data_IF_883465687067
#
_entry.id   IF_883465687067
#
_cell.length_a   1.000
_cell.length_b   1.000
_cell.length_c   1.000
_cell.angle_alpha   90.00
_cell.angle_beta   90.00
_cell.angle_gamma   90.00
#
_symmetry.space_group_name_H-M   'P 1'
#
loop_
_entity.id
_entity.type
_entity.pdbx_description
1 polymer ?
#
# COMPACT_ATOMS: atom_id res chain seq x y z
N UNK A 1 41.12 -23.93 -27.54
CA UNK A 1 40.60 -23.38 -27.32
C UNK A 1 40.44 -22.04 -27.49
N UNK A 2 39.02 -21.41 -27.77
CA UNK A 2 39.04 -19.92 -27.40
C UNK A 2 37.72 -19.66 -26.81
N UNK A 3 37.53 -19.63 -25.55
CA UNK A 3 36.13 -19.54 -24.96
C UNK A 3 35.55 -17.81 -24.71
N UNK A 4 34.35 -17.75 -25.65
CA UNK A 4 34.21 -16.49 -25.77
C UNK A 4 33.01 -16.69 -24.57
N UNK A 5 33.39 -15.22 -23.56
CA UNK A 5 32.61 -15.22 -22.73
C UNK A 5 31.19 -14.81 -22.96
N UNK A 6 29.51 -15.27 -23.19
CA UNK A 6 28.60 -14.73 -23.09
C UNK A 6 28.20 -14.34 -22.05
N UNK A 7 28.77 -12.52 -22.01
CA UNK A 7 28.05 -11.74 -21.21
C UNK A 7 26.61 -11.87 -20.87
N UNK A 8 25.73 -12.49 -19.87
CA UNK A 8 24.23 -12.37 -19.86
C UNK A 8 24.22 -11.10 -19.40
N UNK A 9 23.72 -10.23 -20.26
CA UNK A 9 23.16 -8.97 -19.84
C UNK A 9 21.92 -9.09 -19.47
N UNK A 10 21.89 -9.34 -17.88
CA UNK A 10 20.40 -8.87 -17.04
C UNK A 10 19.59 -7.81 -17.86
N UNK A 11 19.02 -7.66 -18.67
CA UNK A 11 18.45 -6.48 -18.40
C UNK A 11 17.12 -7.31 -17.81
N UNK A 12 17.26 -6.06 -16.86
CA UNK A 12 16.38 -5.42 -15.76
C UNK A 12 15.55 -5.79 -16.73
N UNK A 13 14.36 -6.67 -17.12
CA UNK A 13 13.30 -6.25 -17.24
C UNK A 13 12.45 -5.15 -16.31
N UNK A 14 12.57 -3.83 -16.93
CA UNK A 14 12.22 -2.37 -16.04
C UNK A 14 10.72 -2.80 -16.58
N UNK A 15 9.96 -3.16 -15.71
CA UNK A 15 8.15 -2.95 -16.21
C UNK A 15 7.92 -1.59 -16.82
N UNK A 16 6.87 -1.76 -17.66
CA UNK A 16 6.47 -1.05 -18.40
C UNK A 16 5.45 0.24 -17.84
N UNK A 17 5.38 1.64 -18.17
CA UNK A 17 4.21 2.63 -17.71
C UNK A 17 3.01 1.95 -17.76
N UNK A 18 2.49 0.60 -19.31
CA UNK A 18 1.29 -0.01 -19.58
C UNK A 18 1.10 -0.97 -18.66
N UNK A 19 2.31 -1.55 -18.27
CA UNK A 19 1.69 -2.97 -17.02
C UNK A 19 1.68 -2.14 -15.38
N UNK A 20 2.21 -0.69 -15.31
CA UNK A 20 2.60 0.02 -14.40
C UNK A 20 1.10 0.53 -13.65
N UNK A 21 0.07 0.76 -14.97
CA UNK A 21 -1.52 1.60 -14.74
C UNK A 21 -2.39 0.14 -14.98
N UNK A 22 -2.38 -0.58 -16.39
CA UNK A 22 -3.08 -1.55 -15.70
C UNK A 22 -3.55 -2.30 -15.21
N UNK A 23 -2.33 -2.81 -14.11
CA UNK A 23 -1.86 -3.46 -13.12
C UNK A 23 -2.01 -3.11 -12.24
N UNK A 24 -2.18 -1.71 -11.70
CA UNK A 24 -2.24 -0.42 -10.70
C UNK A 24 -3.36 -1.32 -10.09
N UNK A 25 -2.78 -1.37 -7.85
CA UNK A 25 -3.71 -2.17 -7.70
C UNK A 25 -4.94 -0.63 -7.51
N UNK A 26 -6.21 -0.88 -7.61
CA UNK A 26 -6.80 0.31 -7.36
C UNK A 26 -8.32 0.13 -6.30
N UNK A 27 -7.72 -1.39 -5.27
CA UNK A 27 -8.72 -1.75 -4.06
C UNK A 27 -7.70 -1.92 -2.85
N UNK A 28 -7.96 -1.09 -2.11
CA UNK A 28 -7.44 -1.86 -1.03
C UNK A 28 -8.73 -2.11 0.25
N UNK A 29 -8.36 -3.26 1.12
CA UNK A 29 -9.41 -3.28 2.21
C UNK A 29 -8.85 -2.82 3.75
N UNK A 30 -8.96 -1.55 3.75
CA UNK A 30 -8.70 -1.19 5.11
C UNK A 30 -9.41 -1.27 6.30
N UNK A 31 -10.55 -2.32 6.69
CA UNK A 31 -11.49 -2.84 7.52
C UNK A 31 -10.57 -3.96 8.13
N UNK A 32 -9.67 -4.63 7.21
CA UNK A 32 -9.02 -5.60 8.24
C UNK A 32 -8.77 -5.80 9.48
N UNK A 33 -8.97 -6.23 10.71
CA UNK A 33 -7.94 -6.15 11.99
C UNK A 33 -6.74 -6.03 12.08
N UNK A 34 -6.06 -7.09 11.33
CA UNK A 34 -4.73 -7.34 11.21
C UNK A 34 -4.23 -6.75 10.61
N UNK A 35 -4.15 -5.66 9.89
CA UNK A 35 -3.53 -4.37 9.33
C UNK A 35 -4.21 -2.97 9.62
N UNK A 36 -4.17 -2.56 10.79
CA UNK A 36 -4.35 -1.04 11.53
C UNK A 36 -3.60 -1.12 11.83
N UNK A 37 -3.42 0.55 11.81
CA UNK A 37 -1.95 1.08 11.71
C UNK A 37 -1.61 2.10 12.83
N UNK A 38 -2.79 2.25 13.73
CA UNK A 38 -2.93 2.11 15.17
C UNK A 38 -4.26 1.31 15.59
N UNK A 39 -3.32 0.43 17.18
CA UNK A 39 -4.50 0.00 17.45
C UNK A 39 -4.34 0.43 19.10
N UNK A 40 -5.35 -0.05 19.35
CA UNK A 40 -5.98 0.22 21.10
C UNK A 40 -7.09 -0.88 21.22
N UNK A 41 -6.30 -2.63 22.29
CA UNK A 41 -7.06 -3.20 22.95
C UNK A 41 -8.73 -2.66 23.67
N UNK A 42 -8.86 -1.32 24.17
CA UNK A 42 -9.45 -0.95 24.70
C UNK A 42 -10.53 0.41 24.05
N UNK A 43 -9.60 0.93 22.70
CA UNK A 43 -9.62 2.02 22.66
C UNK A 43 -10.76 2.28 21.01
N UNK A 44 -10.39 0.95 20.54
CA UNK A 44 -10.23 0.29 18.89
C UNK A 44 -9.10 0.50 18.19
N UNK A 45 -9.68 0.66 17.01
CA UNK A 45 -8.31 0.49 15.93
C UNK A 45 -8.43 1.45 14.59
N UNK A 46 -7.50 1.98 13.89
CA UNK A 46 -7.72 3.09 12.97
C UNK A 46 -6.61 2.47 11.92
N UNK A 47 -7.25 2.84 10.58
CA UNK A 47 -6.21 2.06 9.54
C UNK A 47 -6.53 3.10 8.33
N UNK A 48 -5.28 3.72 7.73
CA UNK A 48 -5.14 4.87 6.83
C UNK A 48 -5.05 3.92 5.25
N UNK A 49 -5.59 4.64 4.30
CA UNK A 49 -4.81 4.21 2.63
C UNK A 49 -4.31 5.88 2.18
N UNK A 50 -3.42 5.97 1.64
CA UNK A 50 -3.08 6.87 1.50
C UNK A 50 -1.86 7.05 0.14
N UNK A 51 -1.36 7.42 -0.63
CA UNK A 51 -0.22 7.36 -1.53
C UNK A 51 1.24 6.02 -1.70
N UNK A 52 1.16 5.92 -0.38
CA UNK A 52 2.36 4.96 0.05
C UNK A 52 1.41 3.86 -0.04
N UNK A 53 0.24 3.68 0.41
CA UNK A 53 -0.34 2.50 0.73
C UNK A 53 -1.28 2.10 -0.61
N UNK A 54 -1.67 3.32 -1.51
CA UNK A 54 -2.12 2.88 -2.81
C UNK A 54 -1.56 4.06 -3.40
N UNK A 55 -0.93 3.83 -4.85
CA UNK A 55 -0.03 4.29 -5.03
C UNK A 55 -1.17 5.28 -5.94
N UNK A 56 -2.34 4.36 -6.39
CA UNK A 56 -3.48 5.20 -7.28
C UNK A 56 -3.76 6.38 -6.73
N UNK A 57 -3.54 6.51 -5.54
CA UNK A 57 -3.95 7.80 -4.98
C UNK A 57 -3.29 9.35 -4.80
N UNK A 58 -2.05 8.57 -4.76
CA UNK A 58 -1.07 10.13 -5.34
C UNK A 58 -1.49 11.05 -6.88
N UNK A 59 -2.26 10.40 -7.91
CA UNK A 59 -2.59 10.93 -8.85
C UNK A 59 -4.34 10.91 -8.23
N UNK A 60 -4.81 10.44 -8.16
CA UNK A 60 -6.63 10.91 -7.18
C UNK A 60 -6.15 12.12 -6.13
N UNK A 61 -5.11 12.54 -5.58
CA UNK A 61 -4.97 13.56 -4.30
C UNK A 61 -5.04 13.09 -3.47
N UNK A 62 -6.26 11.63 -2.95
CA UNK A 62 -6.97 11.85 -2.10
C UNK A 62 -6.34 10.79 -0.76
N UNK A 63 -6.66 10.27 0.36
CA UNK A 63 -6.85 9.76 1.44
C UNK A 63 -7.97 8.77 1.55
N UNK A 64 -7.70 7.68 2.47
CA UNK A 64 -8.89 7.52 3.46
C UNK A 64 -8.59 6.65 4.74
N UNK A 65 -9.46 6.78 5.71
CA UNK A 65 -9.20 6.54 7.23
C UNK A 65 -10.81 5.21 7.48
N UNK A 66 -10.47 4.55 7.95
CA UNK A 66 -11.31 3.31 8.74
C UNK A 66 -11.05 3.19 9.91
N UNK A 67 -11.87 3.92 11.24
CA UNK A 67 -11.88 3.87 11.96
C UNK A 67 -12.89 3.26 13.00
N UNK A 68 -12.39 2.05 13.91
CA UNK A 68 -13.26 1.29 14.45
C UNK A 68 -13.21 1.83 15.91
N UNK A 69 -13.96 1.84 16.68
CA UNK A 69 -14.19 2.60 18.06
C UNK A 69 -14.93 1.63 19.10
N UNK A 70 -13.99 1.11 19.89
CA UNK A 70 -15.29 0.43 20.87
C UNK A 70 -16.05 1.27 21.88
N UNK A 71 -17.08 0.59 22.38
CA UNK A 71 -17.70 1.21 23.35
C UNK A 71 -16.93 2.46 24.22
N UNK A 72 -17.49 3.16 23.98
CA UNK A 72 -17.04 4.83 25.18
C UNK A 72 -15.78 5.42 25.22
N UNK A 73 -14.98 5.65 23.66
CA UNK A 73 -13.52 5.86 23.65
C UNK A 73 -13.48 6.41 22.73
N UNK A 74 -13.11 7.86 22.94
CA UNK A 74 -12.67 9.00 22.13
C UNK A 74 -11.31 8.80 21.78
N UNK A 75 -10.69 8.68 20.37
CA UNK A 75 -9.63 8.69 20.02
C UNK A 75 -8.88 9.96 19.65
N UNK A 76 -8.09 10.89 19.90
CA UNK A 76 -7.38 12.22 20.03
C UNK A 76 -6.51 11.57 18.30
N UNK A 77 -6.80 12.01 17.31
CA UNK A 77 -5.69 12.46 16.04
C UNK A 77 -5.10 13.42 16.35
N UNK A 78 -4.19 13.76 16.80
CA UNK A 78 -3.23 15.16 16.89
C UNK A 78 -2.53 15.47 15.49
#
# INVERSE_FOLDING_TARGET
EHRSEQKRSSKERKNGLEETICSARIRENIARPGRADLYNPRAGRISTVNSLTLPILRRLRLSAEYVHLYRVCIVLII
#
